data_IF_669254517452
#
_entry.id   IF_669254517452
#
_cell.length_a   1.000
_cell.length_b   1.000
_cell.length_c   1.000
_cell.angle_alpha   90.00
_cell.angle_beta   90.00
_cell.angle_gamma   90.00
#
_symmetry.space_group_name_H-M   'P 1'
#
loop_
_entity.id
_entity.type
_entity.pdbx_description
1 polymer ?
#
# COMPACT_ATOMS: atom_id res chain seq x y z
N UNK A 1 -20.30 18.21 10.98
CA UNK A 1 -21.57 18.91 10.32
C UNK A 1 -22.28 17.46 10.89
N UNK A 2 -23.68 17.63 10.91
CA UNK A 2 -24.33 16.94 11.31
C UNK A 2 -25.09 15.89 9.98
N UNK A 3 -24.61 14.53 10.17
CA UNK A 3 -25.23 13.17 8.87
C UNK A 3 -26.30 13.63 9.13
N UNK A 4 -27.53 13.84 10.47
CA UNK A 4 -28.64 13.99 10.15
C UNK A 4 -29.72 15.03 9.31
N UNK A 5 -28.97 16.07 9.07
CA UNK A 5 -29.06 17.19 8.26
C UNK A 5 -28.72 17.05 7.18
N UNK A 6 -28.15 16.25 6.84
CA UNK A 6 -28.17 16.01 4.67
C UNK A 6 -29.32 15.20 4.62
N UNK A 7 -29.71 16.31 3.21
CA UNK A 7 -30.53 15.89 2.55
C UNK A 7 -30.35 14.37 2.06
N UNK A 8 -31.67 13.92 1.32
CA UNK A 8 -31.57 12.26 0.60
C UNK A 8 -30.75 12.60 -0.77
N UNK A 9 -31.19 13.65 -1.16
CA UNK A 9 -30.23 13.39 -2.45
C UNK A 9 -28.86 13.55 -2.45
N UNK A 10 -27.92 14.05 -1.28
CA UNK A 10 -26.86 13.81 -0.84
C UNK A 10 -26.18 12.34 -0.24
N UNK A 11 -27.02 11.85 0.21
CA UNK A 11 -26.93 10.60 0.93
C UNK A 11 -27.05 9.70 -0.41
N UNK A 12 -27.70 9.89 -1.25
CA UNK A 12 -27.56 9.02 -2.72
C UNK A 12 -26.39 9.48 -3.67
N UNK A 13 -26.35 10.62 -3.44
CA UNK A 13 -25.11 11.13 -4.76
C UNK A 13 -24.17 10.42 -3.48
N UNK A 14 -23.56 10.61 -2.37
CA UNK A 14 -22.55 9.63 -1.55
C UNK A 14 -22.36 8.09 -1.66
N UNK A 15 -23.52 7.54 -1.59
CA UNK A 15 -23.26 6.25 -1.97
C UNK A 15 -23.13 6.12 -3.29
N UNK A 16 -23.91 6.20 -4.25
CA UNK A 16 -23.00 6.38 -5.45
C UNK A 16 -21.54 6.78 -5.49
N UNK A 17 -21.29 7.55 -5.38
CA UNK A 17 -19.74 8.31 -5.49
C UNK A 17 -18.95 7.25 -4.73
N UNK A 18 -18.83 6.20 -3.48
CA UNK A 18 -19.12 5.27 -3.08
C UNK A 18 -18.68 4.34 -3.73
N UNK A 19 -19.62 3.69 -4.13
CA UNK A 19 -19.64 2.49 -5.19
C UNK A 19 -18.75 2.73 -6.51
N UNK A 20 -18.50 3.66 -6.69
CA UNK A 20 -17.64 4.28 -7.54
C UNK A 20 -16.06 3.95 -7.06
N UNK A 21 -15.58 4.39 -5.91
CA UNK A 21 -14.47 4.46 -5.74
C UNK A 21 -14.08 2.94 -5.28
N UNK A 22 -14.95 2.21 -4.70
CA UNK A 22 -14.51 0.81 -4.68
C UNK A 22 -14.58 0.08 -6.19
N UNK A 23 -15.26 0.12 -6.77
CA UNK A 23 -15.11 0.14 -8.12
C UNK A 23 -13.86 0.40 -9.13
N UNK A 24 -13.07 1.82 -8.54
CA UNK A 24 -11.94 1.71 -8.93
C UNK A 24 -11.24 1.09 -8.05
N UNK A 25 -10.79 1.41 -7.17
CA UNK A 25 -9.93 0.27 -6.21
C UNK A 25 -9.99 -1.33 -6.59
N UNK A 26 -11.19 -1.62 -6.99
CA UNK A 26 -11.20 -3.09 -7.67
C UNK A 26 -10.19 -3.19 -9.18
N UNK A 27 -10.80 -2.47 -9.86
CA UNK A 27 -10.18 -2.83 -11.17
C UNK A 27 -9.31 -1.69 -11.71
N UNK A 28 -8.72 -0.82 -11.23
CA UNK A 28 -7.56 0.21 -11.77
C UNK A 28 -6.25 -0.78 -11.13
N UNK A 29 -5.56 -1.97 -10.62
CA UNK A 29 -4.40 -2.96 -10.52
C UNK A 29 -4.69 -3.50 -11.99
N UNK A 30 -5.97 -4.26 -12.45
CA UNK A 30 -5.88 -5.01 -13.12
C UNK A 30 -6.21 -4.62 -14.66
N UNK A 31 -6.73 -3.44 -14.55
CA UNK A 31 -6.59 -2.76 -15.77
C UNK A 31 -5.25 -2.01 -16.32
N UNK A 32 -4.49 -2.06 -15.55
CA UNK A 32 -3.06 -1.57 -15.62
C UNK A 32 -2.22 -2.47 -16.09
N UNK A 33 -2.54 -3.92 -15.54
CA UNK A 33 -1.57 -4.91 -15.70
C UNK A 33 -2.00 -5.07 -17.48
N UNK A 34 -3.28 -5.52 -17.51
CA UNK A 34 -4.07 -5.34 -19.20
C UNK A 34 -3.22 -4.80 -20.24
N UNK A 35 -3.33 -2.89 -19.83
CA UNK A 35 -3.06 -1.71 -20.68
C UNK A 35 -1.54 -1.89 -20.63
N UNK A 36 -0.43 -2.75 -19.98
CA UNK A 36 1.10 -2.46 -20.13
C UNK A 36 1.16 -3.78 -20.48
N UNK A 37 0.62 -5.03 -20.87
CA UNK A 37 0.95 -6.31 -21.36
C UNK A 37 0.56 -6.80 -22.79
N UNK A 38 1.42 -6.86 -23.40
CA UNK A 38 2.66 -7.87 -22.71
C UNK A 38 3.93 -6.17 -22.97
N UNK A 39 5.08 -6.53 -22.64
CA UNK A 39 6.11 -5.34 -22.52
C UNK A 39 6.60 -5.43 -23.93
N UNK A 40 5.89 -4.64 -24.72
CA UNK A 40 6.78 -4.30 -26.08
C UNK A 40 7.38 -3.08 -26.03
N UNK A 41 8.11 -1.99 -27.01
CA UNK A 41 9.09 -0.91 -26.57
C UNK A 41 8.40 0.17 -26.24
N UNK A 42 6.92 -0.07 -25.07
CA UNK A 42 6.26 0.87 -24.42
C UNK A 42 7.32 2.21 -23.51
N UNK A 43 7.11 3.35 -23.52
CA UNK A 43 7.63 4.58 -23.12
C UNK A 43 7.75 3.95 -21.51
N UNK A 44 8.92 4.11 -21.39
CA UNK A 44 9.22 4.19 -19.79
C UNK A 44 8.13 4.79 -18.34
N UNK A 45 8.04 5.90 -19.15
CA UNK A 45 7.05 7.07 -18.81
C UNK A 45 5.58 5.88 -18.20
N UNK A 46 5.56 4.99 -19.29
CA UNK A 46 3.63 4.57 -18.32
C UNK A 46 4.28 4.01 -17.43
N UNK A 47 5.09 2.76 -17.03
CA UNK A 47 5.49 2.71 -15.72
C UNK A 47 5.70 2.92 -14.93
N UNK A 48 6.76 4.36 -15.11
CA UNK A 48 7.26 5.64 -13.65
C UNK A 48 6.14 6.06 -13.47
N UNK A 49 5.21 6.76 -13.80
CA UNK A 49 3.88 7.30 -13.75
C UNK A 49 2.57 6.57 -13.62
N UNK A 50 2.86 5.05 -13.35
CA UNK A 50 1.45 4.31 -13.41
C UNK A 50 0.14 4.40 -13.83
N UNK A 51 0.29 5.30 -15.28
CA UNK A 51 -0.56 6.17 -15.32
C UNK A 51 -2.65 5.78 -15.04
N UNK A 52 -2.29 4.30 -15.35
CA UNK A 52 -3.69 3.80 -15.23
C UNK A 52 -4.13 3.75 -13.43
N UNK A 53 -3.14 3.69 -12.80
CA UNK A 53 -3.17 4.08 -10.78
C UNK A 53 -3.54 5.19 -10.76
N UNK A 54 -2.62 6.19 -11.51
CA UNK A 54 -2.67 7.86 -11.14
C UNK A 54 -4.22 8.23 -11.55
N UNK A 55 -4.81 7.87 -13.01
CA UNK A 55 -5.67 8.24 -13.20
C UNK A 55 -7.15 7.63 -12.68
N UNK A 56 -7.20 6.62 -12.14
CA UNK A 56 -8.08 6.19 -11.27
C UNK A 56 -8.04 6.82 -9.81
N UNK A 57 -6.62 7.63 -9.17
CA UNK A 57 -6.82 8.20 -7.58
C UNK A 57 -7.12 9.69 -8.18
N UNK A 58 -7.49 10.21 -9.40
CA UNK A 58 -7.43 11.38 -9.71
C UNK A 58 -9.63 11.27 -9.83
N UNK A 59 -9.80 10.45 -10.41
CA UNK A 59 -11.34 9.70 -10.57
C UNK A 59 -11.84 9.92 -9.26
N UNK A 60 -11.00 9.24 -8.63
CA UNK A 60 -11.19 9.35 -6.71
C UNK A 60 -11.87 10.31 -6.09
N UNK A 61 -10.22 11.26 -6.63
CA UNK A 61 -10.49 12.85 -5.70
C UNK A 61 -11.91 13.79 -6.73
N UNK A 62 -11.87 13.26 -7.57
CA UNK A 62 -13.14 14.12 -8.97
C UNK A 62 -14.40 13.58 -7.88
N UNK A 63 -14.67 12.24 -7.78
CA UNK A 63 -15.90 11.86 -7.22
C UNK A 63 -16.21 12.49 -5.76
N UNK A 64 -14.95 12.12 -4.91
CA UNK A 64 -15.30 12.70 -3.52
C UNK A 64 -15.70 14.21 -3.48
N UNK A 65 -14.98 14.89 -4.63
CA UNK A 65 -15.41 16.62 -5.11
C UNK A 65 -16.75 16.75 -5.75
N UNK A 66 -17.46 15.74 -6.41
CA UNK A 66 -18.49 15.37 -6.76
C UNK A 66 -19.89 15.08 -5.58
N UNK A 67 -19.27 14.59 -4.63
CA UNK A 67 -19.77 14.27 -3.60
C UNK A 67 -20.13 15.79 -2.52
N UNK A 68 -19.61 16.63 -3.02
CA UNK A 68 -19.59 17.25 -1.78
C UNK A 68 -18.11 17.45 -0.86
N UNK A 69 -16.77 17.24 -1.30
CA UNK A 69 -15.68 17.38 -0.61
C UNK A 69 -15.12 18.77 -1.45
N UNK A 70 -14.58 19.53 -0.43
CA UNK A 70 -13.95 20.97 -0.96
C UNK A 70 -12.46 20.82 0.02
N UNK A 71 -11.73 21.06 -0.18
CA UNK A 71 -10.00 21.13 -0.22
C UNK A 71 -9.81 22.23 1.11
N UNK A 72 -10.70 23.26 0.49
CA UNK A 72 -10.70 24.65 1.19
C UNK A 72 -11.22 24.41 2.59
N UNK A 73 -12.50 23.80 2.72
CA UNK A 73 -13.39 23.54 3.56
C UNK A 73 -12.58 22.10 4.58
N UNK A 74 -12.08 21.32 3.82
CA UNK A 74 -11.48 20.00 4.24
C UNK A 74 -10.28 20.47 5.66
N UNK A 75 -9.26 21.55 4.51
CA UNK A 75 -8.12 21.75 5.32
C UNK A 75 -8.26 22.59 6.92
N UNK A 76 -8.81 23.15 6.91
CA UNK A 76 -9.18 23.36 8.45
C UNK A 76 -9.28 22.93 9.76
N UNK A 77 -10.25 21.53 9.47
CA UNK A 77 -10.52 20.42 10.17
C UNK A 77 -9.09 19.42 10.31
N UNK A 78 -8.23 19.74 9.65
CA UNK A 78 -6.80 18.76 9.73
C UNK A 78 -6.61 19.33 10.85
N UNK A 79 -6.14 18.19 11.67
CA UNK A 79 -5.17 18.48 12.64
C UNK A 79 -3.51 19.52 12.80
N UNK A 80 -3.62 20.86 13.65
CA UNK A 80 -2.42 21.36 13.16
C UNK A 80 -1.20 20.97 12.67
N UNK A 81 -0.65 19.91 13.65
CA UNK A 81 0.65 19.01 12.99
C UNK A 81 0.63 18.74 11.38
N UNK A 82 -1.38 17.62 11.01
CA UNK A 82 -1.48 17.86 9.75
C UNK A 82 -0.89 19.30 8.93
N UNK A 83 -1.59 19.80 8.99
CA UNK A 83 -1.58 20.88 8.03
C UNK A 83 0.05 21.45 7.93
N UNK A 84 0.31 21.62 8.90
CA UNK A 84 2.00 22.46 9.10
C UNK A 84 3.10 21.26 8.46
N UNK A 85 2.67 20.15 8.89
CA UNK A 85 3.27 19.12 7.67
C UNK A 85 3.12 19.10 6.38
N UNK A 86 2.22 19.27 6.18
CA UNK A 86 1.43 19.30 4.12
C UNK A 86 2.29 20.60 3.83
N UNK A 87 1.56 21.81 4.60
CA UNK A 87 2.26 23.29 4.09
C UNK A 87 4.21 23.31 3.77
N UNK A 88 4.47 22.62 5.25
CA UNK A 88 5.92 22.57 5.36
C UNK A 88 6.70 21.77 3.87
N UNK A 89 5.88 20.19 3.70
CA UNK A 89 6.51 19.40 3.01
C UNK A 89 5.66 19.92 1.25
N UNK A 90 4.83 20.40 0.88
CA UNK A 90 4.82 21.16 -0.31
C UNK A 90 5.65 22.46 -0.38
N UNK A 91 6.22 23.38 0.30
CA UNK A 91 6.81 24.32 0.15
C UNK A 91 8.16 23.80 -0.28
N UNK A 92 8.54 22.65 0.55
CA UNK A 92 9.88 21.86 0.49
C UNK A 92 10.13 21.18 -1.10
N UNK A 93 8.89 20.76 -0.89
CA UNK A 93 8.87 19.77 -2.60
C UNK A 93 9.06 20.60 -3.79
N UNK A 94 8.22 21.52 -3.22
CA UNK A 94 8.17 22.46 -4.64
C UNK A 94 9.50 23.62 -4.92
N UNK A 95 10.04 23.50 -3.95
CA UNK A 95 11.39 24.63 -4.16
C UNK A 95 13.06 22.99 -4.79
N UNK A 96 12.67 22.16 -3.86
CA UNK A 96 13.50 20.32 -4.27
C UNK A 96 13.16 20.40 -5.84
N UNK A 97 12.40 20.30 -6.11
CA UNK A 97 11.79 20.11 -7.44
C UNK A 97 12.13 21.44 -8.16
N UNK A 98 11.99 22.29 -7.97
CA UNK A 98 12.26 23.11 -9.34
C UNK A 98 13.36 23.98 -9.44
N UNK A 99 14.37 24.45 -7.94
CA UNK A 99 15.31 24.64 -7.82
C UNK A 99 16.79 23.64 -7.51
N UNK A 100 16.43 22.93 -6.67
CA UNK A 100 17.48 21.86 -6.56
C UNK A 100 17.99 21.20 -7.33
N UNK A 101 16.70 19.70 -7.88
CA UNK A 101 16.64 18.83 -8.94
C UNK A 101 17.30 19.70 -10.29
N UNK A 102 18.57 18.92 -10.06
CA UNK A 102 19.19 18.34 -12.09
C UNK A 102 18.07 18.66 -12.78
N UNK A 103 17.01 17.83 -13.09
CA UNK A 103 16.02 17.73 -13.84
C UNK A 103 14.84 18.20 -13.17
N UNK A 104 14.21 19.67 -13.07
CA UNK A 104 13.37 19.54 -12.71
C UNK A 104 11.97 19.17 -13.10
N UNK A 105 11.77 18.84 -14.97
CA UNK A 105 10.52 18.70 -15.52
C UNK A 105 10.29 17.14 -14.59
N UNK A 106 11.46 16.24 -14.28
CA UNK A 106 11.24 15.12 -13.97
C UNK A 106 10.81 15.25 -12.53
N UNK A 107 11.30 15.61 -11.62
CA UNK A 107 11.07 15.85 -10.39
C UNK A 107 9.83 16.46 -9.96
N UNK A 108 9.30 17.37 -10.94
CA UNK A 108 8.34 18.09 -10.29
C UNK A 108 7.41 16.98 -10.89
N UNK A 109 7.23 16.32 -12.18
CA UNK A 109 6.20 15.51 -12.55
C UNK A 109 5.63 14.41 -11.51
N UNK A 110 7.17 13.63 -10.69
CA UNK A 110 7.06 12.69 -9.78
C UNK A 110 6.48 13.41 -8.55
N UNK A 111 7.08 14.39 -7.93
CA UNK A 111 6.51 15.31 -6.88
C UNK A 111 5.03 15.44 -7.11
N UNK A 112 4.45 15.65 -8.12
CA UNK A 112 2.94 16.11 -8.32
C UNK A 112 2.21 15.18 -8.13
N UNK A 113 2.97 13.67 -8.44
CA UNK A 113 2.12 11.89 -8.05
C UNK A 113 1.97 12.44 -6.90
N UNK A 114 2.75 12.62 -6.11
CA UNK A 114 2.96 13.01 -4.16
C UNK A 114 1.83 13.49 -3.65
N UNK A 115 1.93 15.24 -4.28
CA UNK A 115 0.49 16.08 -4.27
C UNK A 115 -0.61 15.14 -4.09
N UNK A 116 -0.82 14.40 -5.59
CA UNK A 116 -2.06 13.51 -6.14
C UNK A 116 -2.50 12.62 -4.65
N UNK A 117 -1.18 12.15 -4.52
CA UNK A 117 -1.39 10.73 -3.16
C UNK A 117 -2.16 11.29 -1.55
N UNK A 118 -1.43 12.76 -1.33
CA UNK A 118 -1.69 14.15 -0.50
C UNK A 118 -3.39 14.43 -0.74
N UNK A 119 -3.70 14.52 -1.91
CA UNK A 119 -5.23 15.17 -2.53
C UNK A 119 -6.10 13.97 -2.40
N UNK A 120 -5.89 12.61 -2.27
CA UNK A 120 -6.26 11.49 -2.20
C UNK A 120 -6.74 11.48 -0.82
N UNK A 121 -5.53 11.09 0.09
CA UNK A 121 -5.86 11.43 1.38
C UNK A 121 -6.63 12.14 1.84
N UNK A 122 -6.44 13.43 2.25
CA UNK A 122 -7.55 14.76 1.96
C UNK A 122 -8.68 14.38 1.83
N UNK A 123 -9.19 14.15 0.46
CA UNK A 123 -10.52 13.50 -0.06
C UNK A 123 -11.43 12.56 0.63
N UNK A 124 -10.50 11.45 0.93
CA UNK A 124 -10.61 10.25 1.74
C UNK A 124 -11.17 10.74 3.27
N UNK A 125 -10.27 11.15 3.58
CA UNK A 125 -10.25 11.61 5.07
C UNK A 125 -11.60 12.26 5.30
N UNK A 126 -11.87 13.44 4.57
CA UNK A 126 -13.62 14.10 4.76
C UNK A 126 -14.65 13.51 4.60
N UNK A 127 -14.36 12.42 3.65
CA UNK A 127 -15.42 11.63 3.77
C UNK A 127 -15.89 10.48 4.60
N UNK A 128 -14.73 9.87 4.95
CA UNK A 128 -15.19 9.07 5.67
C UNK A 128 -14.86 9.65 7.27
N UNK A 129 -14.68 10.69 7.26
CA UNK A 129 -15.61 11.26 8.48
C UNK A 129 -16.73 12.05 8.49
N UNK A 130 -17.28 11.94 7.33
CA UNK A 130 -19.02 12.36 7.29
C UNK A 130 -19.68 11.51 6.26
N UNK A 131 -19.72 11.19 5.19
CA UNK A 131 -21.23 10.88 4.55
C UNK A 131 -20.24 9.48 4.43
N UNK A 132 -18.88 8.81 4.38
CA UNK A 132 -18.71 7.20 4.70
C UNK A 132 -18.43 6.77 6.09
N UNK A 133 -18.93 7.22 6.79
CA UNK A 133 -18.56 7.22 8.06
C UNK A 133 -18.74 5.72 8.39
N UNK A 134 -17.58 4.43 8.81
CA UNK A 134 -18.08 3.34 9.23
C UNK A 134 -17.62 2.17 7.84
N UNK A 135 -17.12 2.82 6.67
CA UNK A 135 -17.06 2.45 5.76
C UNK A 135 -15.53 1.92 5.63
N UNK A 136 -14.89 2.72 6.41
CA UNK A 136 -12.93 2.08 5.90
C UNK A 136 -12.75 0.85 6.04
N UNK A 137 -13.45 -0.54 6.44
CA UNK A 137 -13.26 -1.79 5.81
C UNK A 137 -13.26 -1.93 4.70
N UNK A 138 -14.56 -1.45 3.75
CA UNK A 138 -15.26 -1.62 2.92
C UNK A 138 -14.07 -1.37 1.23
N UNK A 139 -13.31 -0.15 1.69
CA UNK A 139 -12.29 0.27 1.24
C UNK A 139 -10.91 -0.73 1.10
N UNK A 140 -10.45 -0.98 2.27
CA UNK A 140 -9.58 -1.93 2.57
C UNK A 140 -9.88 -3.30 1.83
N UNK A 141 -11.45 -3.80 1.87
CA UNK A 141 -11.48 -4.87 1.51
C UNK A 141 -11.86 -4.89 -0.37
N UNK A 142 -12.18 -3.64 -0.31
CA UNK A 142 -11.91 -3.56 -1.83
C UNK A 142 -10.53 -3.31 -2.80
N UNK A 143 -9.38 -2.65 -2.09
CA UNK A 143 -7.96 -2.91 -2.10
C UNK A 143 -7.30 -4.15 -2.00
N UNK A 144 -7.66 -5.14 -1.19
CA UNK A 144 -6.94 -6.21 -0.90
C UNK A 144 -7.79 -7.21 -2.13
N UNK A 145 -8.90 -7.23 -2.52
CA UNK A 145 -9.69 -8.14 -3.74
C UNK A 145 -9.48 -7.70 -4.83
N UNK A 146 -8.74 -6.04 -5.10
CA UNK A 146 -8.59 -5.59 -6.43
C UNK A 146 -7.12 -6.25 -6.78
N UNK A 147 -6.09 -5.97 -5.68
CA UNK A 147 -4.70 -6.39 -5.64
C UNK A 147 -4.71 -8.33 -6.04
N UNK A 148 -6.09 -9.05 -5.48
CA UNK A 148 -5.92 -10.21 -5.58
C UNK A 148 -6.44 -10.38 -7.00
N UNK A 149 -7.41 -10.03 -7.77
CA UNK A 149 -7.71 -9.79 -9.26
C UNK A 149 -6.43 -9.51 -9.64
N UNK A 150 -5.79 -8.37 -9.87
CA UNK A 150 -4.40 -8.14 -10.28
C UNK A 150 -3.34 -9.22 -10.32
N UNK A 151 -3.49 -10.29 -9.78
CA UNK A 151 -2.38 -11.12 -9.30
C UNK A 151 -2.95 -12.61 -10.22
N UNK A 152 -4.22 -12.54 -10.18
CA UNK A 152 -5.04 -13.68 -11.40
C UNK A 152 -4.83 -13.05 -12.54
N UNK A 153 -4.89 -11.91 -13.00
CA UNK A 153 -4.97 -11.04 -14.08
C UNK A 153 -3.48 -11.17 -14.67
N UNK A 154 -2.24 -11.25 -13.87
CA UNK A 154 -0.80 -10.80 -14.01
C UNK A 154 -0.88 -12.61 -14.42
N UNK A 155 -0.49 -13.33 -13.48
CA UNK A 155 -0.26 -14.72 -13.64
C UNK A 155 -1.19 -15.59 -15.03
N UNK A 156 -2.59 -14.94 -15.09
CA UNK A 156 -3.12 -15.62 -16.88
C UNK A 156 -2.42 -14.84 -18.24
N UNK A 157 -1.67 -13.63 -18.03
CA UNK A 157 -1.42 -12.65 -18.61
C UNK A 157 0.18 -13.78 -18.97
N UNK A 158 1.02 -14.17 -18.31
CA UNK A 158 2.26 -14.64 -17.97
C UNK A 158 2.40 -16.19 -18.52
N UNK A 159 0.94 -16.48 -18.55
CA UNK A 159 1.07 -17.87 -18.54
C UNK A 159 0.75 -18.05 -20.16
N UNK A 160 -0.36 -16.94 -20.45
CA UNK A 160 -0.37 -17.12 -21.91
C UNK A 160 0.93 -16.81 -22.96
N UNK A 161 2.14 -16.35 -22.03
CA UNK A 161 3.68 -16.58 -22.80
C UNK A 161 4.09 -17.18 -22.62
N UNK A 162 3.87 -18.19 -22.17
CA UNK A 162 4.35 -19.51 -21.53
C UNK A 162 5.32 -20.46 -22.48
N UNK A 163 5.47 -20.14 -23.57
CA UNK A 163 5.73 -20.50 -24.78
C UNK A 163 6.73 -20.06 -25.35
N UNK A 164 6.90 -18.93 -25.46
CA UNK A 164 7.58 -17.96 -26.35
C UNK A 164 8.83 -17.99 -25.43
N UNK A 165 9.94 -18.37 -26.23
CA UNK A 165 11.39 -18.12 -25.67
C UNK A 165 12.23 -16.88 -25.28
N UNK A 166 11.56 -16.13 -26.31
CA UNK A 166 12.18 -15.16 -26.12
C UNK A 166 11.84 -13.72 -25.12
N UNK A 167 10.75 -14.09 -24.70
CA UNK A 167 9.88 -13.09 -23.30
C UNK A 167 11.02 -13.12 -22.46
N UNK A 168 10.87 -12.26 -22.14
CA UNK A 168 11.98 -11.04 -21.04
C UNK A 168 11.10 -11.53 -19.77
N UNK A 169 11.46 -12.71 -19.07
CA UNK A 169 11.14 -13.40 -17.82
C UNK A 169 11.89 -12.06 -16.42
N UNK A 170 12.26 -11.26 -16.61
CA UNK A 170 12.65 -10.29 -15.64
C UNK A 170 11.73 -8.97 -15.95
N UNK A 171 11.50 -8.54 -17.32
CA UNK A 171 11.03 -7.10 -17.27
C UNK A 171 9.87 -7.22 -17.62
N UNK A 172 8.91 -7.99 -16.81
CA UNK A 172 7.69 -8.45 -17.31
C UNK A 172 6.45 -8.06 -18.06
N UNK A 173 6.05 -6.13 -17.82
CA UNK A 173 5.46 -5.56 -18.01
C UNK A 173 4.07 -6.17 -17.16
N UNK A 174 2.81 -6.14 -17.37
CA UNK A 174 1.95 -6.27 -17.01
C UNK A 174 1.55 -5.37 -15.58
N UNK A 175 2.14 -4.14 -15.74
CA UNK A 175 1.87 -3.08 -14.80
C UNK A 175 3.15 -2.73 -13.73
N UNK A 176 3.60 -3.64 -13.98
CA UNK A 176 5.89 -3.77 -13.38
C UNK A 176 6.31 -3.29 -14.14
N UNK A 177 7.60 -3.28 -14.11
CA UNK A 177 9.13 -2.94 -14.85
C UNK A 177 10.35 -3.98 -14.47
N UNK A 178 9.75 -4.96 -12.97
CA UNK A 178 10.47 -6.01 -12.40
C UNK A 178 9.33 -6.82 -12.17
N UNK A 179 9.83 -8.39 -12.10
CA UNK A 179 9.12 -9.56 -11.93
C UNK A 179 8.61 -9.16 -10.53
N UNK A 180 9.59 -8.88 -9.37
CA UNK A 180 9.48 -8.24 -7.98
C UNK A 180 8.74 -7.35 -7.98
N UNK A 181 8.12 -6.79 -8.56
CA UNK A 181 7.50 -5.81 -8.32
C UNK A 181 5.76 -6.08 -8.25
N UNK A 182 5.53 -7.31 -8.60
CA UNK A 182 4.71 -8.52 -8.52
C UNK A 182 3.97 -8.10 -7.23
N UNK A 183 5.16 -8.74 -6.27
CA UNK A 183 5.10 -8.52 -4.63
C UNK A 183 4.47 -7.49 -3.92
N UNK A 184 4.29 -6.43 -4.87
CA UNK A 184 3.98 -5.28 -4.14
C UNK A 184 2.07 -5.30 -4.16
N UNK A 185 1.57 -5.79 -5.18
CA UNK A 185 0.11 -5.83 -5.31
C UNK A 185 0.07 -7.53 -4.14
N UNK A 186 0.80 -8.65 -4.81
CA UNK A 186 1.09 -9.80 -3.73
C UNK A 186 0.40 -9.47 -2.08
N UNK A 187 1.68 -8.44 -1.83
CA UNK A 187 1.63 -8.19 -0.54
C UNK A 187 0.17 -7.75 -0.03
N UNK A 188 -0.30 -6.76 -0.53
CA UNK A 188 -1.54 -5.70 -0.44
C UNK A 188 -2.88 -6.79 -0.44
N UNK A 189 -2.75 -8.26 -1.23
CA UNK A 189 -3.97 -9.14 -1.76
C UNK A 189 -3.49 -9.68 0.17
N UNK A 190 -2.22 -10.12 0.40
CA UNK A 190 -2.06 -10.95 1.84
C UNK A 190 -2.41 -10.58 3.19
N UNK A 191 -2.08 -9.03 2.94
CA UNK A 191 -1.79 -8.63 4.34
C UNK A 191 -3.51 -8.12 4.76
N UNK A 192 -4.20 -7.74 3.71
CA UNK A 192 -5.86 -7.33 4.05
C UNK A 192 -6.12 -8.55 3.78
N UNK A 193 -6.04 -9.43 3.55
CA UNK A 193 -6.62 -10.80 3.00
C UNK A 193 -6.72 -11.38 4.72
N UNK A 194 -5.17 -11.72 4.83
CA UNK A 194 -5.23 -12.52 6.47
C UNK A 194 -6.21 -11.36 7.24
N UNK A 195 -5.71 -10.45 7.08
CA UNK A 195 -6.47 -9.31 8.24
C UNK A 195 -7.71 -9.58 8.55
N UNK A 196 -8.38 -9.70 7.73
CA UNK A 196 -9.84 -9.97 7.33
C UNK A 196 -10.60 -10.97 7.84
N UNK A 197 -9.58 -12.40 7.14
CA UNK A 197 -9.98 -13.73 7.08
C UNK A 197 -9.89 -13.93 8.96
N UNK A 198 -8.51 -13.13 9.64
CA UNK A 198 -8.60 -13.01 11.04
C UNK A 198 -9.63 -12.71 12.08
N UNK A 199 -9.88 -11.51 11.29
CA UNK A 199 -10.43 -10.42 12.19
C UNK A 199 -11.98 -10.47 12.30
N UNK A 200 -12.47 -10.92 11.14
CA UNK A 200 -13.65 -10.55 10.77
C UNK A 200 -14.90 -11.22 12.35
N UNK A 201 -15.47 -10.75 12.50
CA UNK A 201 -16.32 -11.36 13.93
C UNK A 201 -16.92 -12.56 13.96
N UNK A 202 -17.32 -13.36 14.53
CA UNK A 202 -17.66 -15.04 14.48
C UNK A 202 -19.09 -14.70 14.18
N UNK A 203 -19.82 -14.41 13.22
CA UNK A 203 -21.20 -15.24 12.87
C UNK A 203 -21.24 -15.77 11.85
N UNK A 204 -22.18 -16.76 11.42
CA UNK A 204 -22.18 -17.63 10.70
C UNK A 204 -22.59 -17.33 8.99
N UNK A 205 -22.93 -16.22 8.75
CA UNK A 205 -22.65 -15.11 7.66
C UNK A 205 -21.25 -14.40 7.09
N UNK A 206 -20.30 -14.54 8.33
CA UNK A 206 -19.26 -14.18 8.02
C UNK A 206 -18.19 -15.28 8.00
N UNK A 207 -18.48 -16.49 8.62
CA UNK A 207 -17.59 -17.35 8.20
C UNK A 207 -17.27 -17.80 6.93
N UNK A 208 -18.36 -17.91 5.55
CA UNK A 208 -18.23 -17.76 4.92
C UNK A 208 -17.55 -16.41 4.08
N UNK A 209 -17.50 -14.76 4.47
CA UNK A 209 -16.43 -14.23 4.51
C UNK A 209 -15.00 -14.23 4.87
N UNK A 210 -15.27 -14.26 5.77
CA UNK A 210 -13.77 -15.50 6.44
C UNK A 210 -13.03 -16.29 5.59
N UNK A 211 -13.40 -17.54 4.86
CA UNK A 211 -13.17 -18.41 3.98
C UNK A 211 -12.80 -17.53 2.68
N UNK A 212 -13.87 -16.93 2.12
CA UNK A 212 -13.16 -15.55 0.81
C UNK A 212 -11.93 -14.97 1.03
N UNK A 213 -11.76 -14.23 2.22
CA UNK A 213 -10.59 -13.13 2.67
C UNK A 213 -9.37 -14.32 2.95
N UNK A 214 -9.33 -15.41 3.08
CA UNK A 214 -8.68 -16.63 2.93
C UNK A 214 -7.83 -16.74 1.96
N UNK A 215 -9.22 -17.01 0.73
CA UNK A 215 -8.44 -17.30 -0.51
C UNK A 215 -7.79 -16.02 -1.14
N UNK A 216 -8.57 -14.94 -0.78
CA UNK A 216 -7.54 -13.60 -1.25
C UNK A 216 -5.90 -13.68 -0.50
N UNK A 217 -5.95 -14.26 0.32
CA UNK A 217 -4.31 -14.25 1.09
C UNK A 217 -3.86 -15.00 0.84
N UNK A 218 -3.79 -16.36 0.62
CA UNK A 218 -3.79 -17.38 -0.51
C UNK A 218 -3.26 -16.71 -1.86
N UNK A 219 -3.86 -16.56 -2.50
CA UNK A 219 -3.68 -15.79 -3.91
C UNK A 219 -2.30 -14.65 -3.72
N UNK A 220 -2.53 -13.90 -2.62
CA UNK A 220 -1.37 -12.23 -2.54
C UNK A 220 0.21 -13.48 -2.14
N UNK A 221 -0.56 -14.56 -1.23
CA UNK A 221 0.99 -15.32 -0.73
C UNK A 221 1.86 -15.78 -1.70
N UNK A 222 0.76 -16.49 -2.51
CA UNK A 222 1.19 -17.34 -4.05
C UNK A 222 1.84 -16.53 -4.74
N UNK A 223 1.64 -15.08 -5.03
CA UNK A 223 2.15 -13.96 -6.01
C UNK A 223 3.64 -13.85 -5.41
N UNK A 224 3.72 -13.44 -4.13
CA UNK A 224 4.83 -12.88 -3.33
C UNK A 224 6.06 -13.72 -3.57
N UNK A 225 5.34 -15.70 -3.01
CA UNK A 225 6.38 -16.90 -3.45
C UNK A 225 6.63 -16.75 -4.84
N UNK A 226 5.97 -16.43 -5.75
CA UNK A 226 5.90 -16.89 -7.73
C UNK A 226 6.61 -16.32 -7.92
N UNK A 227 6.54 -14.60 -7.87
CA UNK A 227 7.66 -13.69 -8.31
C UNK A 227 8.91 -13.55 -7.27
N UNK A 228 9.17 -14.67 -6.61
CA UNK A 228 10.35 -14.91 -5.53
C UNK A 228 10.66 -13.88 -5.00
N UNK A 229 10.30 -13.07 -4.23
CA UNK A 229 10.41 -11.56 -3.42
C UNK A 229 10.59 -11.79 -2.20
N UNK A 230 12.03 -11.73 -1.62
CA UNK A 230 12.43 -11.72 -0.16
C UNK A 230 11.72 -10.23 0.39
N UNK A 231 11.83 -9.61 0.05
CA UNK A 231 11.07 -8.27 0.80
C UNK A 231 9.75 -8.59 0.76
N UNK A 232 9.35 -8.76 -0.34
CA UNK A 232 7.60 -9.29 -0.01
C UNK A 232 7.51 -9.70 1.13
N UNK A 233 8.32 -11.24 0.92
CA UNK A 233 8.32 -12.29 2.63
C UNK A 233 8.59 -11.45 4.00
N UNK A 234 9.63 -11.01 4.37
CA UNK A 234 9.80 -10.04 5.07
C UNK A 234 8.17 -9.41 5.47
N UNK A 235 7.95 -8.03 4.76
CA UNK A 235 6.96 -7.58 5.05
C UNK A 235 5.83 -8.48 5.23
N UNK A 236 5.26 -9.44 4.41
CA UNK A 236 4.29 -10.83 4.86
C UNK A 236 4.80 -11.03 6.29
N UNK A 237 6.29 -11.69 6.63
CA UNK A 237 6.00 -12.28 8.35
C UNK A 237 5.95 -10.68 9.29
N UNK A 238 6.20 -9.89 8.94
CA UNK A 238 5.77 -9.07 9.92
C UNK A 238 4.33 -8.75 10.42
N UNK A 239 3.37 -8.45 8.80
CA UNK A 239 2.34 -8.44 8.90
C UNK A 239 1.58 -9.43 9.84
N UNK A 240 2.11 -11.07 9.46
CA UNK A 240 1.68 -12.33 10.21
C UNK A 240 1.36 -11.90 11.52
N UNK A 241 3.52 -11.77 12.24
CA UNK A 241 3.30 -11.79 13.52
C UNK A 241 2.70 -10.48 14.22
N UNK A 242 2.04 -9.53 13.05
CA UNK A 242 1.45 -8.47 14.38
C UNK A 242 -0.26 -9.10 14.37
N UNK A 243 -0.46 -9.50 13.31
CA UNK A 243 -1.99 -10.07 13.26
C UNK A 243 -2.14 -11.01 14.50
N UNK A 244 -0.99 -12.15 14.40
CA UNK A 244 -1.02 -12.87 15.85
C UNK A 244 -0.81 -12.16 17.07
N UNK A 245 0.16 -11.29 17.40
CA UNK A 245 0.35 -10.57 18.57
C UNK A 245 -1.03 -9.58 19.34
N UNK A 246 -1.66 -9.25 18.22
CA UNK A 246 -2.91 -8.37 18.56
C UNK A 246 -3.91 -9.08 18.59
N UNK A 247 -4.28 -10.09 17.86
CA UNK A 247 -5.70 -11.67 18.22
C UNK A 247 -5.35 -11.94 19.70
N UNK A 248 -6.80 -11.59 20.39
CA UNK A 248 -7.09 -12.01 21.79
C UNK A 248 -6.52 -13.76 21.87
N UNK A 249 -5.89 -14.02 23.27
CA UNK A 249 -5.54 -15.33 23.39
C UNK A 249 -6.38 -16.46 23.16
N UNK A 250 -7.40 -16.56 23.37
CA UNK A 250 -8.36 -17.68 23.14
C UNK A 250 -8.86 -17.60 21.48
N UNK A 251 -8.33 -16.61 20.62
CA UNK A 251 -8.34 -16.74 19.12
C UNK A 251 -7.33 -17.47 18.67
N UNK A 252 -5.79 -16.94 19.25
CA UNK A 252 -4.61 -16.93 18.74
C UNK A 252 -4.41 -18.02 18.24
N UNK A 253 -5.03 -19.81 18.46
CA UNK A 253 -4.58 -20.75 17.87
C UNK A 253 -5.43 -21.19 16.24
N UNK A 254 -6.47 -20.28 16.21
CA UNK A 254 -7.35 -20.10 15.07
C UNK A 254 -6.66 -19.39 14.42
N UNK A 255 -6.00 -17.69 14.64
CA UNK A 255 -5.24 -17.12 13.37
C UNK A 255 -4.24 -17.37 13.54
N UNK A 256 -3.49 -18.22 14.21
CA UNK A 256 -2.43 -19.43 13.66
C UNK A 256 -2.29 -20.52 12.55
N UNK A 257 -3.75 -21.29 12.75
CA UNK A 257 -4.20 -22.40 11.54
C UNK A 257 -4.32 -21.82 10.40
N UNK A 258 -4.88 -20.30 10.55
CA UNK A 258 -5.64 -19.58 9.21
C UNK A 258 -4.36 -18.54 8.52
N UNK A 259 -3.66 -18.32 8.93
CA UNK A 259 -2.39 -17.95 8.64
C UNK A 259 -1.43 -18.91 8.32
N UNK A 260 -0.96 -20.16 9.05
CA UNK A 260 -0.38 -21.24 8.63
C UNK A 260 -0.93 -21.83 7.41
N UNK A 261 -2.14 -22.08 7.37
CA UNK A 261 -3.24 -22.40 5.90
C UNK A 261 -3.50 -21.67 4.80
N UNK A 262 -3.14 -20.68 4.96
CA UNK A 262 -2.91 -19.38 4.10
C UNK A 262 -1.50 -19.58 3.29
N UNK A 263 -0.51 -19.12 4.07
CA UNK A 263 1.06 -19.64 4.12
C UNK A 263 1.48 -21.14 3.44
N UNK A 264 0.79 -22.34 4.08
CA UNK A 264 0.89 -23.22 2.72
C UNK A 264 0.03 -23.39 1.85
N UNK A 265 -0.95 -23.06 1.82
CA UNK A 265 -2.10 -23.01 0.36
C UNK A 265 -1.35 -21.99 -0.57
N UNK A 266 -0.71 -20.86 -0.18
CA UNK A 266 -0.08 -19.97 -1.03
C UNK A 266 1.28 -20.41 -1.62
N UNK A 267 1.71 -21.12 -0.37
CA UNK A 267 3.00 -22.05 -1.16
C UNK A 267 2.78 -22.83 -2.26
N UNK A 268 1.96 -23.65 -1.92
CA UNK A 268 1.47 -25.28 -3.32
C UNK A 268 1.13 -24.05 -4.07
N UNK A 269 0.20 -23.10 -4.20
CA UNK A 269 -0.35 -22.52 -5.36
C UNK A 269 0.52 -21.97 -6.26
N UNK A 270 1.85 -21.03 -5.67
CA UNK A 270 2.89 -20.72 -6.33
C UNK A 270 3.55 -21.67 -6.87
N UNK A 271 3.72 -23.05 -6.92
CA UNK A 271 4.21 -23.91 -7.16
C UNK A 271 3.50 -24.77 -8.64
N UNK A 272 2.34 -24.65 -8.71
CA UNK A 272 1.84 -24.98 -9.87
C UNK A 272 2.69 -24.85 -11.07
N UNK A 273 3.00 -23.85 -11.53
CA UNK A 273 3.61 -23.51 -13.12
C UNK A 273 4.89 -22.22 -12.34
N UNK A 274 5.79 -22.08 -12.74
CA UNK A 274 7.17 -21.23 -12.80
C UNK A 274 7.53 -20.94 -14.25
N UNK A 275 7.39 -19.84 -14.34
CA UNK A 275 8.60 -19.19 -15.53
C UNK A 275 9.95 -20.12 -15.69
N UNK A 276 10.43 -20.73 -16.60
CA UNK A 276 11.63 -21.59 -16.45
C UNK A 276 12.95 -20.47 -16.58
N UNK A 277 13.09 -19.57 -15.58
CA UNK A 277 14.31 -18.48 -15.34
C UNK A 277 14.52 -18.81 -13.65
N UNK A 278 15.80 -18.38 -13.40
CA UNK A 278 16.17 -18.34 -12.02
C UNK A 278 15.95 -17.45 -10.89
N UNK A 279 15.13 -15.93 -12.02
CA UNK A 279 14.56 -15.37 -10.79
C UNK A 279 13.35 -15.58 -10.46
N UNK A 280 12.73 -16.57 -11.10
CA UNK A 280 10.57 -16.97 -10.37
C UNK A 280 10.98 -18.26 -9.05
N UNK A 281 9.90 -18.09 -8.64
CA UNK A 281 9.48 -19.32 -7.62
C UNK A 281 10.29 -19.07 -6.17
N UNK A 282 9.30 -19.89 -5.15
CA UNK A 282 10.17 -19.91 -3.90
C UNK A 282 10.65 -20.46 -3.86
N UNK A 283 11.38 -20.98 -4.61
CA UNK A 283 12.99 -22.08 -4.38
C UNK A 283 14.30 -20.88 -4.45
N UNK A 284 13.73 -19.55 -5.60
CA UNK A 284 14.92 -18.81 -5.40
C UNK A 284 14.80 -18.11 -3.91
N UNK A 285 14.01 -17.61 -3.36
CA UNK A 285 13.78 -17.10 -1.89
C UNK A 285 15.19 -18.03 -1.27
N UNK A 286 14.95 -19.02 -1.30
CA UNK A 286 16.20 -20.12 -0.01
C UNK A 286 16.96 -20.67 -0.59
N UNK A 287 17.28 -20.44 -2.21
CA UNK A 287 18.95 -20.50 -2.27
C UNK A 287 19.39 -19.20 -2.08
N UNK A 288 19.15 -18.07 -2.05
CA UNK A 288 19.81 -16.94 -1.24
C UNK A 288 20.01 -16.47 -0.18
N UNK A 289 19.25 -17.38 0.27
CA UNK A 289 19.42 -17.61 2.56
C UNK A 289 20.77 -18.43 2.26
N UNK A 290 20.45 -19.46 1.40
CA UNK A 290 22.23 -20.90 1.60
C UNK A 290 23.43 -20.09 0.85
N UNK A 291 23.42 -19.11 -0.07
CA UNK A 291 24.94 -18.39 -0.27
C UNK A 291 25.03 -17.12 0.35
N UNK A 292 24.75 -17.21 1.81
CA UNK A 292 25.38 -16.39 2.50
C UNK A 292 26.94 -16.27 3.25
N UNK A 293 27.23 -17.42 2.48
CA UNK A 293 28.54 -18.28 2.78
C UNK A 293 29.72 -17.28 2.07
N UNK A 294 28.58 -16.58 0.90
CA UNK A 294 29.69 -15.94 -0.36
C UNK A 294 29.32 -14.30 0.32
N UNK A 295 29.18 -13.83 1.70
CA UNK A 295 29.74 -13.00 1.68
C UNK A 295 28.11 -11.72 1.77
N UNK A 296 28.10 -10.71 2.58
CA UNK A 296 26.87 -9.82 2.96
C UNK A 296 26.73 -9.00 1.70
N UNK A 297 27.61 -8.46 1.05
CA UNK A 297 27.00 -7.84 -0.28
C UNK A 297 26.25 -8.50 -1.20
N UNK A 298 26.87 -9.87 -1.23
CA UNK A 298 26.15 -10.99 -2.60
C UNK A 298 24.47 -11.17 -2.29
N UNK A 299 24.96 -11.33 -0.42
CA UNK A 299 23.15 -11.42 0.29
C UNK A 299 22.13 -10.70 -0.03
N UNK A 300 23.32 -9.35 0.26
CA UNK A 300 22.26 -8.03 0.22
C UNK A 300 22.13 -7.52 -1.29
N UNK A 301 22.53 -8.50 -2.39
CA UNK A 301 21.79 -7.77 -3.89
C UNK A 301 22.65 -6.25 -3.95
N UNK A 302 23.62 -6.16 -3.09
CA UNK A 302 24.92 -5.15 -3.50
C UNK A 302 23.83 -3.91 -2.89
N UNK A 303 23.10 -4.32 -2.29
CA UNK A 303 22.26 -3.02 -1.29
C UNK A 303 23.40 -2.45 -0.38
N UNK A 304 24.23 -2.70 0.30
CA UNK A 304 25.11 -1.94 1.12
C UNK A 304 25.90 -1.08 0.30
N UNK A 305 26.05 -1.15 -0.69
CA UNK A 305 27.00 -0.42 -1.56
C UNK A 305 25.97 0.73 -1.40
N UNK A 306 25.08 0.19 -2.40
CA UNK A 306 24.03 1.61 -2.54
C UNK A 306 23.58 2.64 -1.41
N UNK A 307 23.38 2.13 -0.20
CA UNK A 307 23.07 2.01 1.05
C UNK A 307 24.32 3.94 1.52
N UNK A 308 25.05 2.95 1.32
CA UNK A 308 27.05 3.78 1.94
C UNK A 308 27.15 4.99 0.74
N UNK A 309 26.48 5.06 -0.70
CA UNK A 309 26.51 6.01 -1.65
C UNK A 309 25.36 6.33 -1.42
N UNK A 310 24.54 6.51 -1.07
CA UNK A 310 23.19 7.11 -0.88
C UNK A 310 23.44 7.80 0.10
N UNK A 311 23.78 7.19 1.52
CA UNK A 311 23.92 8.13 2.68
C UNK A 311 25.30 9.53 2.11
N UNK A 312 26.18 9.05 1.68
CA UNK A 312 27.06 10.77 0.92
C UNK A 312 26.36 11.01 0.21
N UNK A 313 25.42 10.97 -0.54
CA UNK A 313 25.14 12.13 -1.10
C UNK A 313 24.03 12.86 -0.73
N UNK A 314 22.91 12.03 0.69
CA UNK A 314 22.21 12.67 1.28
C UNK A 314 23.20 14.00 2.18
N UNK A 315 24.12 13.15 2.85
CA UNK A 315 24.94 14.50 3.23
C UNK A 315 25.91 15.71 2.65
N UNK A 316 25.91 15.48 1.15
CA UNK A 316 25.83 16.59 0.50
C UNK A 316 24.99 17.65 0.20
N UNK A 317 23.24 17.67 0.30
CA UNK A 317 22.29 18.33 0.70
C UNK A 317 21.41 17.70 1.50
N UNK A 318 21.81 17.72 2.89
CA UNK A 318 21.21 17.23 3.80
C UNK A 318 19.75 17.96 4.37
N UNK A 319 19.70 19.35 3.78
CA UNK A 319 18.55 19.66 4.38
C UNK A 319 17.37 19.38 3.24
N UNK A 320 16.87 19.81 2.27
CA UNK A 320 16.20 20.05 1.03
C UNK A 320 16.14 18.09 -0.14
N UNK A 321 17.68 17.82 0.46
CA UNK A 321 17.74 16.59 -0.75
C UNK A 321 17.92 16.67 -2.04
N UNK A 322 18.52 15.82 -2.86
CA UNK A 322 18.42 16.12 -4.56
C UNK A 322 16.87 15.66 -5.27
N UNK A 323 16.00 15.74 -4.61
CA UNK A 323 14.48 15.45 -5.45
C UNK A 323 14.32 13.96 -5.91
N UNK A 324 12.62 13.92 -6.30
CA UNK A 324 12.58 13.18 -6.84
C UNK A 324 12.84 12.04 -8.01
N UNK A 325 13.09 11.45 -8.25
CA UNK A 325 13.54 10.52 -9.51
C UNK A 325 15.23 10.86 -10.14
N UNK A 326 15.70 11.99 -8.78
CA UNK A 326 16.85 12.09 -9.29
C UNK A 326 18.07 10.75 -8.96
N UNK A 327 17.53 9.84 -8.21
CA UNK A 327 18.61 9.23 -7.79
C UNK A 327 19.38 8.14 -8.56
N UNK A 328 18.83 7.82 -10.17
CA UNK A 328 19.55 6.76 -11.26
C UNK A 328 20.47 7.63 -12.00
N UNK A 329 19.86 9.57 -11.93
CA UNK A 329 20.74 10.08 -12.35
C UNK A 329 21.48 10.76 -11.62
N UNK A 330 22.14 10.89 -10.39
CA UNK A 330 23.29 11.16 -9.56
C UNK A 330 23.97 10.15 -9.33
N UNK A 331 23.75 8.84 -8.77
CA UNK A 331 24.64 8.13 -8.37
C UNK A 331 24.78 7.16 -10.10
N UNK A 332 24.08 6.81 -11.15
CA UNK A 332 24.76 7.00 -12.24
C UNK A 332 24.91 5.51 -12.68
N UNK A 333 25.44 4.80 -13.31
CA UNK A 333 25.59 3.31 -13.55
C UNK A 333 26.68 2.37 -12.09
N UNK A 334 26.85 3.07 -11.12
CA UNK A 334 27.36 2.30 -10.19
C UNK A 334 26.31 1.16 -9.92
N UNK A 335 24.90 2.39 -9.78
CA UNK A 335 23.83 1.30 -8.80
C UNK A 335 23.10 0.60 -9.64
N UNK A 336 23.81 0.35 -11.27
CA UNK A 336 23.18 -0.90 -12.19
C UNK A 336 21.58 0.06 -13.04
N UNK A 337 21.63 1.16 -12.76
CA UNK A 337 20.03 1.27 -13.54
C UNK A 337 19.04 1.87 -12.41
N UNK A 338 19.55 0.97 -10.84
CA UNK A 338 18.71 1.32 -10.25
C UNK A 338 17.67 3.02 -10.14
N UNK A 339 16.56 3.27 -9.77
CA UNK A 339 15.91 4.22 -10.01
C UNK A 339 15.65 4.68 -8.35
N UNK A 340 16.10 3.89 -7.08
CA UNK A 340 16.10 4.28 -6.04
C UNK A 340 16.56 3.48 -4.61
N UNK A 341 17.02 3.70 -3.67
CA UNK A 341 18.24 3.04 -2.86
C UNK A 341 17.47 1.88 -2.01
N UNK A 342 16.27 1.33 -2.23
CA UNK A 342 15.64 -0.30 -1.98
C UNK A 342 15.21 0.26 -0.04
N UNK A 343 15.27 1.49 0.27
CA UNK A 343 15.32 1.76 1.89
C UNK A 343 14.64 2.81 1.91
N UNK A 344 13.38 2.83 1.97
CA UNK A 344 12.46 3.94 2.28
C UNK A 344 13.02 5.33 3.03
N UNK A 345 13.51 4.89 4.29
CA UNK A 345 13.92 5.73 4.55
C UNK A 345 15.44 6.71 4.32
N UNK A 346 16.04 5.97 3.54
CA UNK A 346 17.38 6.57 2.89
C UNK A 346 16.87 7.40 1.56
N UNK A 347 15.22 6.91 0.95
CA UNK A 347 15.03 7.15 -0.24
C UNK A 347 14.37 8.61 0.50
N UNK A 348 13.48 8.76 1.58
CA UNK A 348 12.78 10.26 1.74
C UNK A 348 13.56 10.92 2.09
N UNK A 349 15.13 10.68 2.79
CA UNK A 349 15.89 11.79 2.90
C UNK A 349 16.79 12.10 1.89
N UNK A 350 16.81 10.98 1.12
CA UNK A 350 17.47 11.59 -0.38
C UNK A 350 16.63 12.47 -1.54
N UNK A 351 15.16 12.24 -1.24
CA UNK A 351 14.37 12.78 -2.44
C UNK A 351 14.13 14.24 -1.87
N UNK A 352 14.02 13.89 -0.27
CA UNK A 352 13.55 15.52 0.28
C UNK A 352 14.03 16.36 1.33
N UNK A 353 15.50 15.61 1.73
CA UNK A 353 16.15 16.20 3.19
C UNK A 353 15.57 15.70 4.62
N UNK A 354 16.17 16.49 5.13
CA UNK A 354 15.55 16.25 6.43
C UNK A 354 14.84 17.32 7.02
N UNK A 355 14.01 18.49 6.37
CA UNK A 355 12.84 18.77 6.50
C UNK A 355 11.71 18.21 5.57
N UNK A 356 11.95 17.94 4.37
CA UNK A 356 10.69 17.36 3.97
C UNK A 356 10.30 16.35 4.52
N UNK A 357 11.57 15.55 4.95
CA UNK A 357 11.27 13.74 5.79
C UNK A 357 10.47 13.92 7.13
N UNK A 358 11.06 15.33 7.55
CA UNK A 358 10.46 15.96 9.21
C UNK A 358 8.65 15.95 9.07
N UNK A 359 8.91 16.95 8.27
CA UNK A 359 7.47 17.24 7.52
C UNK A 359 6.25 16.40 7.17
N UNK A 360 6.79 15.09 6.09
CA UNK A 360 5.84 14.21 5.97
C UNK A 360 5.49 13.25 7.41
N UNK A 361 6.80 13.24 8.37
CA UNK A 361 6.43 12.34 9.85
C UNK A 361 5.56 13.25 10.33
N UNK A 362 5.75 14.54 10.55
CA UNK A 362 4.71 15.55 11.22
C UNK A 362 2.88 15.43 10.30
N UNK A 363 3.20 15.71 8.83
CA UNK A 363 1.96 15.52 8.47
C UNK A 363 1.09 13.71 9.05
N UNK A 364 1.66 12.59 9.18
CA UNK A 364 1.30 11.83 9.67
C UNK A 364 1.16 11.47 10.75
N UNK A 365 1.99 12.45 11.52
CA UNK A 365 1.67 11.96 13.13
C UNK A 365 0.38 11.72 13.59
N UNK A 366 -0.92 11.92 13.24
CA UNK A 366 -2.19 11.66 13.82
C UNK A 366 -1.94 10.05 13.92
N UNK A 367 -2.01 9.62 12.46
CA UNK A 367 -2.07 8.26 12.32
C UNK A 367 -1.66 7.76 13.36
N UNK A 368 0.14 7.36 13.67
CA UNK A 368 0.94 7.21 14.21
C UNK A 368 0.36 6.76 15.72
N UNK A 369 -0.01 7.83 16.14
CA UNK A 369 -0.68 8.46 17.65
C UNK A 369 -2.08 7.21 17.71
N UNK A 370 -2.76 7.39 16.82
CA UNK A 370 -3.82 6.06 16.81
C UNK A 370 -3.86 4.84 16.70
N UNK A 371 -2.31 4.62 16.35
CA UNK A 371 -1.43 2.90 16.05
C UNK A 371 -1.92 2.37 17.71
N UNK A 372 -1.44 2.71 18.99
CA UNK A 372 -1.71 2.12 19.94
C UNK A 372 -3.15 1.65 20.53
N UNK A 373 -3.79 2.95 20.31
CA UNK A 373 -5.39 2.81 20.79
C UNK A 373 -6.31 2.02 19.72
N UNK A 374 -5.75 1.99 18.55
CA UNK A 374 -6.92 1.09 17.67
C UNK A 374 -6.46 -0.22 17.75
N UNK A 375 -4.90 -1.11 18.06
CA UNK A 375 -4.57 -2.07 18.75
C UNK A 375 -5.76 -2.31 19.61
N UNK A 376 -5.81 -1.70 20.67
CA UNK A 376 -6.67 -1.71 21.91
C UNK A 376 -8.03 -2.15 21.85
N UNK A 377 -8.50 -1.39 20.66
CA UNK A 377 -9.86 -1.42 20.18
C UNK A 377 -9.98 -2.86 19.63
N UNK A 378 -9.33 -3.21 19.21
CA UNK A 378 -9.50 -4.68 18.54
C UNK A 378 -10.38 -4.07 17.20
N UNK A 379 -10.53 -2.89 16.30
CA UNK A 379 -11.32 -2.78 15.12
C UNK A 379 -10.89 -3.23 14.23
N UNK A 380 -11.35 -4.25 13.31
CA UNK A 380 -11.14 -5.00 12.16
C UNK A 380 -10.78 -4.28 11.10
N UNK A 381 -11.37 -3.24 10.77
CA UNK A 381 -10.59 -2.09 9.88
C UNK A 381 -9.40 -1.39 10.41
N UNK A 382 -8.88 -1.01 11.47
CA UNK A 382 -7.39 -0.66 12.28
C UNK A 382 -6.54 -1.41 12.19
N UNK A 383 -6.97 -3.10 12.56
CA UNK A 383 -5.70 -4.37 12.24
C UNK A 383 -5.62 -4.63 10.75
N UNK A 384 -6.64 -4.13 10.14
CA UNK A 384 -6.40 -4.36 8.37
C UNK A 384 -5.52 -3.25 8.25
N UNK A 385 -5.58 -1.93 8.58
CA UNK A 385 -5.14 -1.07 7.96
C UNK A 385 -3.12 -1.21 8.62
N UNK A 386 -3.15 -1.65 9.93
CA UNK A 386 -2.18 -1.50 10.24
C UNK A 386 -1.27 -2.74 9.52
N UNK A 387 -2.41 -3.88 9.36
CA UNK A 387 -1.48 -4.86 8.83
C UNK A 387 -1.26 -5.09 7.29
N UNK A 388 -1.40 -3.96 6.86
CA UNK A 388 -1.14 -3.42 4.76
C UNK A 388 0.14 -2.32 5.36
N UNK A 389 -0.24 -1.22 6.70
CA UNK A 389 1.14 -0.84 6.70
C UNK A 389 2.50 -1.36 6.86
N UNK A 390 2.16 -2.39 8.26
CA UNK A 390 3.39 -2.56 8.32
C UNK A 390 3.73 -3.86 7.61
N UNK A 391 3.11 -4.29 6.61
CA UNK A 391 3.75 -5.56 5.43
C UNK A 391 4.04 -4.31 4.73
N UNK A 392 3.62 -3.50 3.89
CA UNK A 392 4.65 -2.57 2.65
C UNK A 392 5.87 -1.70 3.28
N UNK A 393 5.42 -1.37 4.67
CA UNK A 393 6.49 -0.81 5.33
C UNK A 393 7.95 -1.55 5.78
N UNK A 394 7.73 -2.78 6.03
CA UNK A 394 8.19 -4.03 6.00
C UNK A 394 9.13 -4.25 4.70
N UNK A 395 8.44 -4.33 3.60
CA UNK A 395 9.27 -4.65 2.05
C UNK A 395 9.90 -3.52 1.89
N UNK A 396 9.48 -2.09 2.83
CA UNK A 396 9.76 -0.99 1.82
C UNK A 396 11.28 -0.73 2.53
N UNK A 397 11.74 -1.21 3.72
CA UNK A 397 13.03 -1.24 4.12
C UNK A 397 14.20 -2.05 2.92
N UNK A 398 13.46 -2.77 2.72
CA UNK A 398 14.51 -3.92 1.83
C UNK A 398 14.17 -3.52 -0.15
N UNK A 399 13.42 -2.85 -0.36
CA UNK A 399 12.83 -2.68 -1.80
C UNK A 399 12.35 -1.38 -1.63
N UNK A 400 12.01 -0.95 -3.22
CA UNK A 400 11.76 0.18 -3.27
C UNK A 400 9.78 0.59 -3.56
N UNK A 401 9.44 -0.18 -2.64
CA UNK A 401 8.02 -0.24 -3.24
C UNK A 401 7.04 1.14 -3.18
N UNK A 402 7.41 1.88 -1.94
CA UNK A 402 6.72 3.37 -1.59
C UNK A 402 8.01 4.56 -2.99
N UNK A 403 8.29 4.02 -3.61
CA UNK A 403 8.86 4.61 -4.64
C UNK A 403 7.40 4.65 -6.06
N UNK A 404 6.95 3.60 -5.98
CA UNK A 404 5.51 3.50 -6.96
C UNK A 404 4.70 3.79 -6.54
N UNK A 405 3.68 4.36 -6.66
CA UNK A 405 2.30 5.01 -7.13
C UNK A 405 1.54 4.04 -6.77
N UNK A 406 1.10 2.85 -6.74
CA UNK A 406 0.02 1.89 -6.51
C UNK A 406 0.50 1.72 -4.87
N UNK A 407 1.66 0.80 -4.51
CA UNK A 407 1.96 0.59 -2.92
C UNK A 407 1.76 2.15 -2.03
N UNK A 408 1.99 3.36 -2.47
CA UNK A 408 1.66 4.29 -1.78
C UNK A 408 0.54 4.39 -1.85
N UNK A 409 -0.04 4.36 -2.89
CA UNK A 409 -2.00 4.49 -2.61
C UNK A 409 -2.52 3.67 -1.62
N UNK A 410 -2.14 2.55 -1.33
CA UNK A 410 -2.01 1.54 -0.42
C UNK A 410 -1.61 2.62 1.03
N UNK A 411 -0.90 2.66 1.29
CA UNK A 411 -0.44 3.03 2.38
C UNK A 411 -0.92 4.82 2.81
N UNK A 412 -1.30 5.17 2.07
CA UNK A 412 -1.98 6.19 2.43
C UNK A 412 -3.43 5.79 2.59
N UNK A 413 -4.20 4.93 1.88
CA UNK A 413 -5.43 4.54 2.22
C UNK A 413 -5.52 4.24 3.80
N UNK A 414 -4.72 3.13 4.24
CA UNK A 414 -4.24 2.89 5.24
C UNK A 414 -4.38 3.53 6.34
N UNK A 415 -3.68 4.40 6.06
CA UNK A 415 -3.08 5.85 7.17
C UNK A 415 -4.37 6.64 7.35
N UNK A 416 -5.24 6.69 6.03
CA UNK A 416 -6.12 7.46 6.09
C UNK A 416 -7.53 6.89 6.70
N UNK A 417 -7.76 5.43 6.58
CA UNK A 417 -8.74 4.55 7.70
C UNK A 417 -7.94 4.56 9.00
N UNK A 418 -6.76 4.18 9.32
CA UNK A 418 -6.40 4.21 11.10
C UNK A 418 -6.50 5.92 10.95
N UNK A 419 -6.68 7.25 10.80
CA UNK A 419 -6.98 8.27 11.68
C UNK A 419 -7.93 8.57 11.59
N UNK A 420 -8.75 8.16 10.86
CA UNK A 420 -10.46 8.77 10.77
C UNK A 420 -11.00 8.66 12.23
N UNK A 421 -11.60 9.26 12.79
CA UNK A 421 -12.06 9.68 13.75
C UNK A 421 -13.59 8.91 13.98
N UNK A 422 -13.89 7.95 14.26
CA UNK A 422 -15.10 7.45 15.04
C UNK A 422 -15.10 7.83 16.40
N UNK A 423 -16.05 8.95 16.54
CA UNK A 423 -16.55 9.86 18.02
C UNK A 423 -16.78 7.85 18.55
N UNK A 424 -16.24 7.81 19.49
CA UNK A 424 -17.31 6.67 20.20
C UNK A 424 -18.34 6.54 20.71
N UNK A 425 -19.11 6.72 19.26
CA UNK A 425 -20.63 6.54 19.03
C UNK A 425 -21.55 5.12 19.25
N UNK A 426 -22.16 5.48 20.73
CA UNK A 426 -23.48 4.63 20.17
C UNK A 426 -23.58 3.13 21.13
N UNK A 427 -22.12 2.37 21.04
CA UNK A 427 -21.76 1.38 21.46
C UNK A 427 -22.63 1.05 22.81
N UNK A 428 -21.89 1.66 23.68
CA UNK A 428 -22.64 1.95 24.84
C UNK A 428 -23.97 2.60 25.77
N UNK A 429 -24.30 3.34 24.13
CA UNK A 429 -25.33 3.72 24.44
C UNK A 429 -26.69 2.64 23.91
N UNK A 430 -26.42 1.75 23.07
CA UNK A 430 -27.23 0.51 22.72
C UNK A 430 -26.68 -0.39 23.35
N UNK A 431 -25.61 -0.66 23.68
CA UNK A 431 -25.36 -1.68 24.92
C UNK A 431 -25.98 -1.65 25.99
N UNK A 432 -26.01 -0.34 26.99
CA UNK A 432 -26.99 0.39 27.73
C UNK A 432 -28.65 0.03 27.55
N UNK A 433 -29.40 0.45 26.34
CA UNK A 433 -30.42 0.32 25.79
C UNK A 433 -30.95 -0.87 26.13
N UNK A 434 -29.97 -1.91 25.42
CA UNK A 434 -30.25 -3.72 25.45
C UNK A 434 -30.02 -3.98 26.84
N UNK A 435 -29.27 -3.54 27.65
CA UNK A 435 -29.61 -3.78 28.54
C UNK A 435 -30.57 -3.65 29.86
N UNK A 436 -30.91 -2.06 29.84
CA UNK A 436 -32.22 -1.91 30.16
C UNK A 436 -33.62 -3.03 29.83
N UNK A 437 -33.82 -3.29 28.52
CA UNK A 437 -34.73 -3.90 28.08
C UNK A 437 -34.27 -5.00 28.61
N UNK A 438 -33.43 -5.85 28.93
CA UNK A 438 -33.41 -7.42 29.37
C UNK A 438 -33.18 -7.29 30.80
N UNK A 439 -33.53 -6.33 31.61
CA UNK A 439 -34.11 -6.26 32.99
C UNK A 439 -35.63 -5.92 33.50
N UNK A 440 -36.29 -5.64 32.33
CA UNK A 440 -37.69 -4.73 32.18
C UNK A 440 -38.47 -6.59 31.66
N UNK A 441 -37.55 -7.42 31.50
CA UNK A 441 -38.63 -8.52 31.25
C UNK A 441 -37.61 -9.74 31.84
#
# INVERSE_FOLDING_TARGET
MDINRLSDSDRARGAIAFRLVVTALILSPSLFALLTFPPPDKPSVMFGLAIPVTVAELAIVFLAMAAGYSATAAWPRLAFTTRLGAAVWLVSGLVVATVVAEQPVLALCLFLISVLHAMLALGLSDRLNSIWQGRGDCLLMAAAVGAALYCVTAYGLLLSVRHDPDYDWITIGAGVSNVRQLAFYGLTAACGGLAFAIHLPDTRARATTSAIFAAVAIIGIAMVFWCGSRAGTIGLLLSIVLLVLVTSSGRRLRSMAIASGAVAGGALLSMIWVPPHPQWGIMRIFGRMADIDQGLEHYSSSRWTIWQDTLSHILDKPLFGHGMGMFKADIGDLAGGIAQPHNFVLQFLYQWGIVGTGAVLLMIWPAIRRMVPSIASRRTEAIAALSLIVGQVGMAMMDGNLFYTYPTSIVVLALVVLAADRAPQQSEANSAVIANHTQSA
#
